data_IF_245265337737
#
_entry.id   IF_245265337737
#
_cell.length_a   1.000
_cell.length_b   1.000
_cell.length_c   1.000
_cell.angle_alpha   90.00
_cell.angle_beta   90.00
_cell.angle_gamma   90.00
#
_symmetry.space_group_name_H-M   'P 1'
#
loop_
_entity.id
_entity.type
_entity.pdbx_description
1 polymer ?
#
# COMPACT_ATOMS: atom_id res chain seq x y z
N UNK A 1 14.63 -48.52 -14.73
CA UNK A 1 14.95 -47.46 -14.79
C UNK A 1 14.01 -46.80 -14.04
N UNK A 2 14.39 -46.38 -13.09
CA UNK A 2 13.62 -45.35 -12.27
C UNK A 2 13.84 -44.13 -11.88
N UNK A 3 12.08 -43.61 -12.61
CA UNK A 3 12.46 -42.34 -12.68
C UNK A 3 12.41 -41.98 -11.82
N UNK A 4 13.22 -40.82 -11.59
CA UNK A 4 13.57 -39.70 -10.28
C UNK A 4 12.29 -39.41 -9.86
N UNK A 5 12.01 -38.85 -8.72
CA UNK A 5 10.59 -38.22 -8.49
C UNK A 5 11.27 -36.54 -8.72
N UNK A 6 10.29 -36.09 -9.54
CA UNK A 6 9.98 -34.62 -10.01
C UNK A 6 10.83 -34.30 -8.26
N UNK A 7 11.58 -33.14 -8.77
CA UNK A 7 11.67 -32.07 -7.70
C UNK A 7 10.62 -31.33 -7.10
N UNK A 8 10.13 -31.62 -6.44
CA UNK A 8 8.76 -30.75 -5.69
C UNK A 8 8.98 -29.51 -5.79
N UNK A 9 8.16 -28.50 -6.99
CA UNK A 9 8.29 -26.92 -7.05
C UNK A 9 8.51 -26.16 -5.54
N UNK A 10 9.66 -26.27 -5.19
CA UNK A 10 9.46 -25.35 -3.66
C UNK A 10 8.76 -24.01 -4.16
N UNK A 11 7.92 -23.76 -2.81
CA UNK A 11 7.04 -22.77 -3.11
C UNK A 11 7.68 -21.78 -4.03
N UNK A 12 7.39 -20.91 -4.79
CA UNK A 12 8.27 -20.09 -5.86
C UNK A 12 8.35 -19.02 -4.68
N UNK A 13 9.72 -19.37 -4.72
CA UNK A 13 10.77 -17.53 -4.01
C UNK A 13 10.29 -16.49 -4.44
N UNK A 14 9.71 -15.86 -3.69
CA UNK A 14 9.02 -14.40 -3.65
C UNK A 14 9.49 -13.87 -4.57
N UNK A 15 8.99 -13.66 -6.15
CA UNK A 15 9.20 -12.97 -7.51
C UNK A 15 10.08 -11.61 -7.29
N UNK A 16 11.31 -11.13 -7.29
CA UNK A 16 11.75 -9.64 -7.96
C UNK A 16 10.69 -8.97 -8.35
N UNK A 17 10.11 -9.40 -9.38
CA UNK A 17 8.94 -8.57 -10.10
C UNK A 17 7.46 -8.40 -9.17
N UNK A 18 7.31 -9.47 -8.19
CA UNK A 18 5.78 -8.95 -7.50
C UNK A 18 6.31 -8.02 -6.31
N UNK A 19 7.89 -8.42 -5.60
CA UNK A 19 8.72 -7.07 -4.68
C UNK A 19 8.01 -5.95 -5.49
N UNK A 20 8.33 -5.78 -6.41
CA UNK A 20 8.22 -4.27 -7.20
C UNK A 20 7.30 -3.63 -7.66
N UNK A 21 6.36 -4.71 -8.09
CA UNK A 21 4.78 -4.27 -8.16
C UNK A 21 4.37 -4.32 -7.06
N UNK A 22 4.22 -4.40 -5.60
CA UNK A 22 3.59 -4.52 -4.73
C UNK A 22 4.29 -2.90 -3.86
N UNK A 23 5.85 -2.62 -3.68
CA UNK A 23 6.56 -1.97 -3.46
C UNK A 23 5.84 -0.53 -4.33
N UNK A 24 5.86 -0.59 -5.55
CA UNK A 24 5.28 0.83 -6.10
C UNK A 24 3.88 0.89 -5.95
N UNK A 25 3.07 -0.13 -5.83
CA UNK A 25 1.76 0.47 -4.86
C UNK A 25 1.62 2.25 -3.90
N UNK A 26 3.10 1.69 -2.95
CA UNK A 26 3.26 2.71 -1.64
C UNK A 26 3.08 4.20 -2.14
N UNK A 27 4.08 4.28 -2.90
CA UNK A 27 4.00 5.74 -3.43
C UNK A 27 3.24 6.35 -4.85
N UNK A 28 2.58 5.28 -5.18
CA UNK A 28 2.10 5.97 -6.57
C UNK A 28 0.62 5.03 -5.77
N UNK A 29 -0.51 6.07 -5.65
CA UNK A 29 -1.99 5.18 -5.47
C UNK A 29 -2.81 4.63 -6.41
N UNK A 30 -2.60 4.95 -7.88
CA UNK A 30 -3.26 4.45 -8.84
C UNK A 30 -2.88 2.87 -9.17
N UNK A 31 -1.32 3.10 -8.77
CA UNK A 31 -0.49 1.79 -8.91
C UNK A 31 -1.52 0.82 -7.80
N UNK A 32 -1.33 1.13 -6.44
CA UNK A 32 -2.53 0.19 -5.68
C UNK A 32 -3.82 -0.34 -6.00
N UNK A 33 -4.87 0.60 -6.60
CA UNK A 33 -5.80 0.64 -7.14
C UNK A 33 -5.80 -0.62 -8.00
N UNK A 34 -5.32 -0.48 -9.04
CA UNK A 34 -4.76 -1.37 -10.71
C UNK A 34 -4.47 -2.62 -9.53
N UNK A 35 -3.47 -2.67 -8.71
CA UNK A 35 -3.02 -4.01 -8.34
C UNK A 35 -4.41 -5.16 -7.03
N UNK A 36 -4.91 -4.37 -6.62
CA UNK A 36 -5.95 -4.44 -5.46
C UNK A 36 -7.59 -5.11 -6.12
N UNK A 37 -7.46 -4.41 -7.33
CA UNK A 37 -8.99 -4.82 -7.90
C UNK A 37 -8.38 -6.11 -9.03
N UNK A 38 -7.18 -6.00 -9.34
CA UNK A 38 -7.18 -7.38 -10.88
C UNK A 38 -6.46 -8.25 -10.31
N UNK A 39 -6.56 -9.17 -10.99
CA UNK A 39 -6.12 -10.74 -10.63
C UNK A 39 -4.63 -10.53 -10.32
N UNK A 40 -3.61 -10.15 -10.90
CA UNK A 40 -2.36 -9.95 -10.01
C UNK A 40 -2.68 -10.36 -8.70
N UNK A 41 -3.31 -9.91 -7.81
CA UNK A 41 -3.39 -10.14 -6.25
C UNK A 41 -4.23 -11.28 -5.80
N UNK A 42 -4.69 -11.73 -7.04
CA UNK A 42 -5.22 -13.41 -6.82
C UNK A 42 -4.46 -14.26 -7.14
N UNK A 43 -3.29 -14.05 -7.79
CA UNK A 43 -2.20 -15.13 -8.10
C UNK A 43 -0.86 -15.04 -7.14
N UNK A 44 -0.81 -14.06 -6.51
CA UNK A 44 -0.48 -14.03 -5.24
C UNK A 44 -0.41 -13.12 -3.86
N UNK A 45 -0.23 -13.75 -2.74
CA UNK A 45 -0.28 -13.33 -1.74
C UNK A 45 0.32 -12.20 -1.22
N UNK A 46 1.79 -11.89 -1.15
CA UNK A 46 2.45 -10.88 -1.33
C UNK A 46 2.08 -9.63 -1.81
N UNK A 47 1.75 -9.80 -3.15
CA UNK A 47 1.07 -8.41 -3.81
C UNK A 47 -0.07 -8.33 -3.73
N UNK A 48 -1.33 -9.30 -3.28
CA UNK A 48 -2.32 -9.16 -2.02
C UNK A 48 -2.05 -7.62 -1.25
N UNK A 49 -1.35 -8.76 -0.44
CA UNK A 49 -1.37 -8.18 0.97
C UNK A 49 -0.46 -6.43 1.08
N UNK A 50 0.06 -6.07 0.09
CA UNK A 50 0.66 -5.06 0.31
C UNK A 50 -0.12 -3.79 -0.66
N UNK A 51 -0.82 -4.19 -1.54
CA UNK A 51 -1.66 -3.73 -2.43
C UNK A 51 -2.90 -3.10 -1.68
N UNK A 52 -3.57 -3.88 -1.17
CA UNK A 52 -4.71 -3.53 0.23
C UNK A 52 -4.36 -2.59 0.89
N UNK A 53 -3.60 -2.61 1.80
CA UNK A 53 -2.50 -1.86 2.33
C UNK A 53 -2.36 -0.51 1.87
N UNK A 54 -1.43 -0.12 0.80
CA UNK A 54 -1.34 0.52 -0.31
C UNK A 54 -2.54 1.08 -0.53
N UNK A 55 -3.82 0.87 -1.06
CA UNK A 55 -4.99 1.57 -1.46
C UNK A 55 -5.67 2.26 0.00
N UNK A 56 -5.75 1.55 0.80
CA UNK A 56 -6.28 2.23 1.78
C UNK A 56 -5.77 3.11 2.59
N UNK A 57 -4.08 3.32 2.62
CA UNK A 57 -3.34 4.09 2.65
C UNK A 57 -3.92 5.80 1.93
N UNK A 58 -3.75 4.95 0.95
CA UNK A 58 -4.41 6.48 -0.64
C UNK A 58 -5.44 6.92 -0.06
N UNK A 59 -6.42 6.47 -0.16
CA UNK A 59 -7.92 6.35 0.33
C UNK A 59 -7.96 7.06 1.66
N UNK A 60 -7.07 7.01 2.84
CA UNK A 60 -7.10 8.28 3.83
C UNK A 60 -6.77 9.12 3.46
N UNK A 61 -5.36 9.34 2.67
CA UNK A 61 -4.91 10.81 2.26
C UNK A 61 -5.90 11.44 1.41
N UNK A 62 -6.60 10.79 0.65
CA UNK A 62 -7.65 11.19 -0.03
C UNK A 62 -8.74 12.27 0.51
N UNK A 63 -8.87 11.07 1.74
CA UNK A 63 -9.98 11.85 2.95
C UNK A 63 -9.84 12.68 3.22
N UNK A 64 -8.32 13.01 4.48
CA UNK A 64 -7.78 13.75 4.42
C UNK A 64 -7.74 15.32 3.86
N UNK A 65 -7.64 15.06 2.16
CA UNK A 65 -7.63 16.47 1.61
C UNK A 65 -8.76 16.85 1.26
N UNK A 66 -10.06 16.38 1.05
CA UNK A 66 -11.25 16.49 1.19
C UNK A 66 -11.81 17.12 2.16
N UNK A 67 -11.38 16.58 3.80
CA UNK A 67 -12.32 17.28 5.06
C UNK A 67 -10.80 18.44 5.02
N UNK A 68 -9.93 18.59 4.22
CA UNK A 68 -9.17 19.89 4.15
C UNK A 68 -9.71 21.20 4.00
N UNK A 69 -10.35 20.54 2.67
CA UNK A 69 -11.06 21.36 1.74
C UNK A 69 -12.14 22.24 2.44
N UNK A 70 -12.82 21.75 3.54
CA UNK A 70 -14.37 22.25 4.00
C UNK A 70 -14.25 23.21 5.56
N UNK A 71 -12.26 22.66 5.36
CA UNK A 71 -11.93 23.22 7.30
C UNK A 71 -11.47 24.44 6.59
N UNK A 72 -10.91 24.85 5.29
CA UNK A 72 -10.52 26.28 4.81
C UNK A 72 -11.47 27.55 4.58
N UNK A 73 -12.61 27.05 4.77
CA UNK A 73 -13.76 27.92 4.91
C UNK A 73 -13.83 28.90 5.80
N UNK A 74 -13.23 28.83 6.87
CA UNK A 74 -12.88 29.26 7.91
C UNK A 74 -11.86 30.17 7.91
N UNK A 75 -12.10 31.16 7.95
CA UNK A 75 -10.56 32.12 8.36
C UNK A 75 -9.73 31.93 9.41
N UNK A 76 -8.17 32.36 9.18
CA UNK A 76 -7.52 31.87 10.09
C UNK A 76 -7.01 30.45 10.04
N UNK A 77 -7.99 30.40 11.42
CA UNK A 77 -8.12 28.73 12.35
C UNK A 77 -8.19 27.75 10.97
N UNK A 78 -9.13 27.80 9.93
CA UNK A 78 -8.59 26.89 9.11
C UNK A 78 -7.74 26.64 8.15
N UNK A 79 -6.91 27.98 7.97
CA UNK A 79 -5.57 28.00 7.16
C UNK A 79 -4.81 27.61 7.80
N UNK A 80 -4.50 27.94 8.90
CA UNK A 80 -3.67 26.76 10.11
C UNK A 80 -3.68 25.19 10.30
N UNK A 81 -5.04 24.48 10.22
CA UNK A 81 -5.16 23.58 10.17
C UNK A 81 -5.01 22.80 8.64
N UNK A 82 -4.89 23.30 7.37
CA UNK A 82 -4.79 23.17 6.55
C UNK A 82 -3.27 23.11 5.80
N UNK A 83 -2.60 23.92 6.62
CA UNK A 83 -1.11 23.68 6.36
C UNK A 83 -0.98 22.88 6.66
N UNK A 84 -1.18 22.29 8.66
CA UNK A 84 -1.00 20.99 9.06
C UNK A 84 -0.83 19.50 8.21
N UNK A 85 -2.50 19.68 7.85
CA UNK A 85 -2.88 18.93 7.50
C UNK A 85 -2.12 18.34 6.31
N UNK A 86 -1.13 19.75 5.65
CA UNK A 86 -0.73 19.17 4.26
C UNK A 86 0.54 19.07 4.62
N UNK A 87 1.24 19.34 5.63
CA UNK A 87 2.67 18.81 6.05
C UNK A 87 2.64 17.34 6.68
N UNK A 88 0.73 17.00 7.23
CA UNK A 88 1.03 15.88 7.64
C UNK A 88 1.31 14.63 6.06
N UNK A 89 0.35 15.07 5.12
CA UNK A 89 0.35 14.38 3.67
C UNK A 89 2.01 14.20 3.57
N UNK A 90 2.66 15.32 3.39
CA UNK A 90 4.16 15.46 2.80
C UNK A 90 4.81 14.11 3.85
N UNK A 91 4.56 14.36 4.84
CA UNK A 91 4.57 13.31 6.09
C UNK A 91 4.66 12.03 5.97
N UNK A 92 3.02 11.65 4.92
CA UNK A 92 2.53 10.25 4.42
C UNK A 92 3.20 9.56 3.60
N UNK A 93 3.69 10.62 2.33
CA UNK A 93 4.38 10.46 1.28
C UNK A 93 5.39 9.73 1.61
N UNK A 94 6.31 10.37 2.40
CA UNK A 94 7.95 10.45 3.03
C UNK A 94 7.74 8.67 3.43
N UNK A 95 6.63 8.55 4.42
CA UNK A 95 6.55 7.33 4.80
C UNK A 95 5.92 6.15 4.15
N UNK A 96 5.44 6.43 3.03
CA UNK A 96 4.68 5.57 1.75
C UNK A 96 6.16 4.99 1.43
N UNK A 97 7.21 5.95 0.66
CA UNK A 97 8.40 5.54 0.07
C UNK A 97 9.38 4.62 1.29
N UNK A 98 9.21 4.77 2.56
CA UNK A 98 9.54 3.86 3.61
C UNK A 98 9.12 2.23 3.49
N UNK A 99 7.85 2.72 3.10
CA UNK A 99 7.15 1.42 3.47
C UNK A 99 7.54 0.71 1.68
N UNK A 100 7.58 1.24 0.72
CA UNK A 100 7.99 0.63 -0.33
C UNK A 100 9.36 -0.03 -0.64
N UNK A 101 10.62 0.76 0.36
CA UNK A 101 11.82 -0.15 0.22
C UNK A 101 11.42 -1.25 0.79
N UNK A 102 10.66 -1.66 2.36
CA UNK A 102 10.84 -2.49 2.97
C UNK A 102 9.79 -3.36 2.25
N UNK A 103 8.86 -3.42 1.65
CA UNK A 103 8.40 -4.37 0.88
C UNK A 103 9.04 -4.51 -0.51
N UNK A 104 9.66 -3.67 -0.89
CA UNK A 104 11.17 -4.48 -2.30
C UNK A 104 12.28 -5.48 -1.41
N UNK A 105 12.33 -4.89 0.07
CA UNK A 105 12.94 -6.37 0.75
C UNK A 105 11.92 -7.54 1.36
N UNK A 106 10.90 -7.43 0.29
CA UNK A 106 10.13 -8.59 0.58
C UNK A 106 9.61 -9.15 1.96
N UNK A 107 9.82 -7.66 2.81
CA UNK A 107 9.19 -7.93 4.43
C UNK A 107 7.35 -7.72 4.43
N UNK A 108 7.02 -8.37 5.10
CA UNK A 108 5.50 -8.05 5.58
C UNK A 108 5.70 -7.46 6.87
N UNK A 109 4.50 -6.29 6.95
CA UNK A 109 4.53 -5.39 7.85
C UNK A 109 3.16 -4.71 7.25
N UNK A 110 2.53 -4.31 9.08
CA UNK A 110 1.06 -3.73 9.25
C UNK A 110 1.31 -1.88 9.02
N UNK A 111 0.60 -1.50 8.27
CA UNK A 111 0.51 -0.62 8.08
C UNK A 111 -0.29 0.21 9.18
N UNK A 112 -0.01 1.07 10.02
CA UNK A 112 -1.03 1.39 11.24
C UNK A 112 -2.14 2.32 10.61
N UNK A 113 -3.21 2.42 11.25
CA UNK A 113 -4.47 3.02 10.73
C UNK A 113 -5.19 2.24 10.21
N UNK A 114 -4.45 1.53 8.82
CA UNK A 114 -4.77 1.48 7.67
C UNK A 114 -5.04 -0.29 7.78
N UNK A 115 -4.30 -1.23 8.38
CA UNK A 115 -4.28 -2.22 8.58
C UNK A 115 -5.45 -3.16 9.07
N UNK A 116 -6.25 -2.84 10.23
CA UNK A 116 -7.29 -3.05 10.41
C UNK A 116 -8.40 -3.36 9.75
N UNK A 117 -8.77 -2.49 8.45
CA UNK A 117 -9.53 -2.34 7.74
C UNK A 117 -9.20 -3.15 6.53
N UNK A 118 -7.91 -2.68 6.11
CA UNK A 118 -6.94 -3.79 5.31
C UNK A 118 -7.11 -5.20 5.36
N UNK A 119 -6.86 -5.81 6.20
CA UNK A 119 -7.19 -7.04 6.85
C UNK A 119 -8.03 -8.06 6.25
N UNK A 120 -9.19 -7.52 6.31
CA UNK A 120 -10.48 -8.41 5.51
C UNK A 120 -10.72 -8.07 4.33
N UNK A 121 -9.60 -8.23 3.33
CA UNK A 121 -9.68 -7.92 1.99
C UNK A 121 -8.23 -8.75 1.35
N UNK A 122 -7.51 -8.80 2.80
CA UNK A 122 -5.93 -9.60 2.42
C UNK A 122 -6.22 -11.15 2.58
N UNK A 123 -7.22 -11.91 3.32
CA UNK A 123 -7.32 -13.27 3.27
C UNK A 123 -7.98 -13.74 1.84
#
# INVERSE_FOLDING_TARGET
MVEAPTPLSRPAALSDQNKLLAALGYPIGIVALILALLDISKQDRFVKYHAWQALFLWITVIVLWIGSMVIAVIPILGWIIGALIGLLRIGIFIYSIVLAVWTYQGKYFEVPVVYGIAKKYME
#
